data_IF_106487224175
#
_entry.id   IF_106487224175
#
_cell.length_a   1.000
_cell.length_b   1.000
_cell.length_c   1.000
_cell.angle_alpha   90.00
_cell.angle_beta   90.00
_cell.angle_gamma   90.00
#
_symmetry.space_group_name_H-M   'P 1'
#
loop_
_entity.id
_entity.type
_entity.pdbx_description
1 polymer ?
#
# COMPACT_ATOMS: atom_id res chain seq x y z
N UNK A 1 -2.54 25.07 13.86
CA UNK A 1 -2.96 23.68 13.88
C UNK A 1 -1.83 23.28 12.70
N UNK A 2 -0.91 21.69 13.33
CA UNK A 2 0.07 21.37 12.00
C UNK A 2 -1.05 20.10 11.24
N UNK A 3 -0.67 20.98 10.06
CA UNK A 3 -1.52 20.00 8.72
C UNK A 3 -0.24 18.57 9.20
N UNK A 4 -1.34 17.64 9.31
CA UNK A 4 -0.52 15.83 9.13
C UNK A 4 -0.75 15.11 7.61
N UNK A 5 -0.21 14.18 7.78
CA UNK A 5 -0.51 13.41 6.98
C UNK A 5 -0.02 12.14 7.52
N UNK A 6 -0.53 10.80 6.96
CA UNK A 6 -0.04 8.95 7.09
C UNK A 6 0.25 9.17 5.27
N UNK A 7 1.25 8.61 5.29
CA UNK A 7 2.00 8.41 4.45
C UNK A 7 2.22 6.25 4.22
N UNK A 8 1.66 5.93 3.69
CA UNK A 8 1.78 4.09 3.50
C UNK A 8 2.60 4.06 2.04
N UNK A 9 3.69 3.27 2.70
CA UNK A 9 5.09 2.92 2.25
C UNK A 9 4.51 1.44 1.42
N UNK A 10 4.25 1.24 -0.05
CA UNK A 10 4.95 -0.24 -0.49
C UNK A 10 3.41 -1.31 -0.14
N UNK A 11 2.82 -0.74 0.31
CA UNK A 11 2.02 -1.88 0.87
C UNK A 11 1.60 -2.58 -0.02
N UNK A 12 2.20 -3.61 -0.98
CA UNK A 12 1.68 -4.33 -2.19
C UNK A 12 1.90 -5.88 -1.77
N UNK A 13 1.22 -6.57 -3.02
CA UNK A 13 0.67 -7.66 -2.86
C UNK A 13 1.90 -8.46 -2.48
N UNK A 14 3.25 -8.22 -2.99
CA UNK A 14 4.77 -9.23 -3.16
C UNK A 14 4.76 -9.56 -2.06
N UNK A 15 4.33 -8.59 -0.89
CA UNK A 15 4.97 -8.74 0.52
C UNK A 15 4.62 -9.39 1.58
N UNK A 16 2.62 -9.66 0.97
CA UNK A 16 1.85 -10.56 1.47
C UNK A 16 2.10 -12.42 1.32
N UNK A 17 1.37 -13.19 1.64
CA UNK A 17 1.50 -14.79 1.69
C UNK A 17 1.43 -14.99 0.05
N UNK A 18 1.70 -15.96 -0.44
CA UNK A 18 1.66 -16.09 -1.92
C UNK A 18 2.49 -15.19 -2.71
N UNK A 19 3.05 -14.01 -2.40
CA UNK A 19 3.74 -13.00 -2.91
C UNK A 19 4.93 -13.28 -3.27
N UNK A 20 5.76 -12.41 -3.75
CA UNK A 20 7.39 -12.96 -4.43
C UNK A 20 8.29 -12.78 -3.89
N UNK A 21 7.87 -11.77 -2.43
CA UNK A 21 8.82 -11.28 -1.72
C UNK A 21 8.19 -11.30 0.07
N UNK A 22 7.76 -12.20 0.88
CA UNK A 22 7.42 -12.26 1.44
C UNK A 22 7.92 -11.76 2.84
N UNK A 23 7.28 -11.02 3.76
CA UNK A 23 7.92 -10.09 4.52
C UNK A 23 7.15 -10.72 5.86
N UNK A 24 7.74 -10.66 7.23
CA UNK A 24 7.53 -11.07 8.43
C UNK A 24 6.17 -10.18 8.51
N UNK A 25 5.25 -11.06 9.52
CA UNK A 25 3.79 -10.15 10.42
C UNK A 25 3.09 -9.10 9.31
N UNK A 26 2.91 -9.46 8.03
CA UNK A 26 2.53 -8.47 7.50
C UNK A 26 0.84 -8.50 7.67
N UNK A 27 0.05 -9.57 8.12
CA UNK A 27 -1.53 -9.27 8.46
C UNK A 27 -1.13 -8.40 9.61
N UNK A 28 -0.73 -8.28 10.77
CA UNK A 28 -0.72 -7.63 11.59
C UNK A 28 -0.25 -6.24 11.25
N UNK A 29 0.62 -6.09 10.54
CA UNK A 29 1.18 -4.41 10.01
C UNK A 29 -0.30 -4.14 9.29
N UNK A 30 -1.26 -4.92 8.36
CA UNK A 30 -2.30 -4.61 7.91
C UNK A 30 -2.94 -4.40 8.64
N UNK A 31 -3.47 -4.67 9.54
CA UNK A 31 -4.61 -4.50 10.64
C UNK A 31 -4.15 -2.87 11.34
N UNK A 32 -2.79 -2.81 11.77
CA UNK A 32 -2.15 -1.72 12.45
C UNK A 32 -2.79 -0.59 11.35
N UNK A 33 -2.10 -0.67 10.22
CA UNK A 33 -2.36 0.31 8.69
C UNK A 33 -4.17 0.39 8.67
N UNK A 34 -5.31 0.09 8.79
CA UNK A 34 -6.20 -0.07 8.77
C UNK A 34 -6.77 0.92 10.38
N UNK A 35 -6.07 0.52 11.12
CA UNK A 35 -6.79 1.64 12.43
C UNK A 35 -5.60 3.02 12.47
N UNK A 36 -4.45 3.07 11.76
CA UNK A 36 -3.74 3.95 11.32
C UNK A 36 -4.85 5.09 10.40
N UNK A 37 -5.53 4.61 9.22
CA UNK A 37 -6.40 5.02 8.28
C UNK A 37 -7.72 5.59 9.05
N UNK A 38 -7.93 4.74 9.89
CA UNK A 38 -9.17 4.77 10.36
C UNK A 38 -8.92 6.91 11.51
N UNK A 39 -7.71 7.03 11.89
CA UNK A 39 -7.49 7.77 12.60
C UNK A 39 -6.83 9.02 12.06
N UNK A 40 -6.53 8.68 10.57
CA UNK A 40 -6.20 9.68 9.62
C UNK A 40 -7.61 10.63 9.26
N UNK A 41 -8.35 9.46 9.06
CA UNK A 41 -9.78 10.34 8.74
C UNK A 41 -10.09 11.01 9.95
N UNK A 42 -10.33 10.17 11.22
CA UNK A 42 -10.97 11.60 12.39
C UNK A 42 -10.33 12.34 11.81
N UNK A 43 -8.60 12.48 11.74
CA UNK A 43 -8.22 14.16 12.17
C UNK A 43 -8.03 14.97 10.79
N UNK A 44 -9.02 14.49 10.27
CA UNK A 44 -9.12 14.99 8.00
C UNK A 44 -7.05 15.32 7.90
N UNK A 45 -6.65 14.49 8.32
CA UNK A 45 -5.16 14.26 7.96
C UNK A 45 -5.35 13.68 6.27
N UNK A 46 -4.42 14.17 5.39
CA UNK A 46 -3.96 13.73 4.04
C UNK A 46 -3.37 12.41 4.14
N UNK A 47 -3.85 11.23 3.73
CA UNK A 47 -3.49 9.85 3.33
C UNK A 47 -3.01 9.94 1.51
N UNK A 48 -1.42 9.24 2.20
CA UNK A 48 -1.02 9.39 0.84
C UNK A 48 -0.29 7.60 0.73
N UNK A 49 -0.68 7.44 -0.28
CA UNK A 49 -0.23 6.08 -0.58
C UNK A 49 1.12 5.89 -1.40
N UNK A 50 2.38 5.25 -1.17
CA UNK A 50 3.35 5.40 -2.28
C UNK A 50 3.60 4.02 -2.91
N UNK A 51 3.75 3.51 -4.10
CA UNK A 51 3.78 2.50 -4.80
C UNK A 51 5.04 2.00 -5.20
N UNK A 52 5.29 0.95 -5.42
CA UNK A 52 7.19 0.73 -6.13
C UNK A 52 6.32 -0.11 -7.45
N UNK A 53 7.17 0.67 -8.49
CA UNK A 53 7.08 0.16 -9.07
C UNK A 53 8.61 -0.13 -10.13
N UNK A 54 8.74 -1.77 -10.25
CA UNK A 54 9.82 -1.85 -11.04
C UNK A 54 10.48 -1.69 -12.42
N UNK A 55 11.09 -0.89 -12.75
CA UNK A 55 11.25 -0.50 -14.11
C UNK A 55 12.02 -1.63 -15.47
N UNK A 56 11.15 -1.77 -15.85
CA UNK A 56 11.01 -2.70 -17.13
C UNK A 56 11.82 -2.44 -18.22
N UNK A 57 12.61 -1.35 -18.22
CA UNK A 57 13.76 -1.15 -19.30
C UNK A 57 15.05 -1.59 -18.50
N UNK A 58 15.04 -2.39 -17.23
CA UNK A 58 15.95 -2.68 -16.57
C UNK A 58 15.92 -3.98 -16.63
N UNK A 59 14.62 -4.64 -17.14
CA UNK A 59 14.52 -6.40 -17.27
C UNK A 59 13.68 -6.55 -16.38
N UNK A 60 13.59 -7.39 -16.46
CA UNK A 60 12.09 -7.99 -15.22
C UNK A 60 12.64 -8.23 -13.61
N UNK A 61 12.10 -7.69 -12.91
CA UNK A 61 12.70 -7.65 -11.61
C UNK A 61 12.03 -9.06 -10.68
N UNK A 62 12.84 -8.94 -9.24
CA UNK A 62 12.64 -10.40 -8.54
C UNK A 62 10.58 -10.31 -8.00
N UNK A 63 10.48 -8.95 -8.00
CA UNK A 63 9.36 -8.71 -7.44
C UNK A 63 8.73 -6.98 -7.70
N UNK A 64 7.64 -6.74 -7.97
CA UNK A 64 7.03 -5.08 -7.94
C UNK A 64 7.21 -4.81 -9.33
N UNK A 65 7.14 -6.12 -10.71
CA UNK A 65 6.65 -5.49 -11.76
C UNK A 65 5.68 -5.35 -12.24
N UNK A 66 5.93 -3.90 -13.04
CA UNK A 66 4.94 -2.85 -14.07
C UNK A 66 3.62 -3.99 -14.45
N UNK A 67 2.22 -3.62 -14.15
CA UNK A 67 1.06 -4.92 -14.46
C UNK A 67 1.16 -5.91 -13.63
N UNK A 68 2.12 -6.25 -13.01
CA UNK A 68 1.49 -7.23 -11.79
C UNK A 68 0.67 -7.54 -10.86
N UNK A 69 0.24 -8.38 -10.62
CA UNK A 69 -0.95 -8.48 -9.27
C UNK A 69 -0.31 -7.96 -8.13
N UNK A 70 1.34 -8.71 -7.90
CA UNK A 70 2.11 -8.79 -7.06
C UNK A 70 2.49 -7.26 -6.80
N UNK A 71 2.98 -5.95 -7.34
CA UNK A 71 2.84 -4.93 -7.54
C UNK A 71 1.67 -3.87 -7.22
N UNK A 72 0.33 -4.36 -7.17
CA UNK A 72 -0.53 -4.18 -7.08
C UNK A 72 -0.70 -3.29 -5.00
N UNK A 73 -1.23 -2.43 -4.92
CA UNK A 73 -1.50 -2.10 -3.46
C UNK A 73 -2.68 -3.33 -2.78
N UNK A 74 -2.32 -3.42 -1.63
CA UNK A 74 -3.49 -4.31 -1.12
C UNK A 74 -4.58 -4.11 -0.87
N UNK A 75 -5.28 -5.28 -1.14
CA UNK A 75 -6.98 -5.04 -1.41
C UNK A 75 -7.61 -4.98 -0.63
N UNK A 76 -7.38 -4.92 0.66
CA UNK A 76 -8.02 -4.28 1.94
C UNK A 76 -7.77 -2.89 2.28
N UNK A 77 -6.94 -2.32 1.81
CA UNK A 77 -7.04 -0.76 1.49
C UNK A 77 -7.23 -0.51 0.48
N UNK A 78 -7.09 -1.05 -0.64
CA UNK A 78 -7.81 -0.02 -1.78
C UNK A 78 -9.12 0.08 -1.87
N UNK A 79 -9.75 -0.66 -1.26
CA UNK A 79 -11.33 -0.42 -1.18
C UNK A 79 -12.12 0.72 -1.25
N UNK A 80 -11.27 1.57 -0.54
CA UNK A 80 -12.01 3.07 -0.49
C UNK A 80 -11.73 4.20 -1.90
N UNK A 81 -11.42 4.34 -3.47
CA UNK A 81 -12.15 5.26 -3.63
C UNK A 81 -13.68 5.93 -3.72
N UNK A 82 -13.76 6.43 -2.72
CA UNK A 82 -15.23 6.89 -3.09
C UNK A 82 -14.84 7.59 -4.38
N UNK A 83 -15.89 7.38 -5.30
CA UNK A 83 -15.94 7.80 -6.44
C UNK A 83 -16.49 9.01 -6.35
N UNK A 84 -15.41 10.20 -6.85
CA UNK A 84 -16.08 11.55 -6.51
C UNK A 84 -16.99 11.60 -7.85
N UNK A 85 -18.40 11.49 -7.72
CA UNK A 85 -19.30 12.14 -8.57
C UNK A 85 -19.18 13.77 -8.88
#
# INVERSE_FOLDING_TARGET
>A
MSKKALVIIDLQNDYFSEGKYPLWNTEQTLENIETAIELAKKDDALIVHVQHIADPAMGLAPFFNQGSEGAEIHPRIMQRRQKVS
#
